data_IF_828029775563
#
_entry.id   IF_828029775563
#
_cell.length_a   1.000
_cell.length_b   1.000
_cell.length_c   1.000
_cell.angle_alpha   90.00
_cell.angle_beta   90.00
_cell.angle_gamma   90.00
#
_symmetry.space_group_name_H-M   'P 1'
#
loop_
_entity.id
_entity.type
_entity.pdbx_description
1 polymer ?
#
# COMPACT_ATOMS: atom_id res chain seq x y z
N UNK A 1 -5.93 12.50 15.80
CA UNK A 1 -5.78 11.84 14.28
C UNK A 1 -5.54 10.39 14.52
N UNK A 2 -6.23 9.49 13.40
CA UNK A 2 -5.59 8.22 13.94
C UNK A 2 -5.62 7.42 12.78
N UNK A 3 -4.56 7.29 12.54
CA UNK A 3 -3.70 6.07 12.06
C UNK A 3 -3.41 4.99 12.90
N UNK A 4 -4.30 3.93 12.88
CA UNK A 4 -4.60 2.77 13.94
C UNK A 4 -3.65 1.76 13.05
N UNK A 5 -2.72 0.71 13.64
CA UNK A 5 -2.51 -0.54 13.00
C UNK A 5 -3.67 -1.27 12.02
N UNK A 6 -4.63 -1.22 12.81
CA UNK A 6 -5.59 -2.36 12.05
C UNK A 6 -5.94 -2.12 10.51
N UNK A 7 -6.09 -0.84 10.44
CA UNK A 7 -6.66 0.06 9.29
C UNK A 7 -5.71 0.04 8.35
N UNK A 8 -3.89 -0.36 9.00
CA UNK A 8 -3.06 0.32 7.94
C UNK A 8 -2.69 -0.45 6.30
N UNK A 9 -2.39 0.40 5.53
CA UNK A 9 -2.12 -0.19 4.44
C UNK A 9 -1.14 -0.46 3.78
N UNK A 10 -0.37 -1.23 4.28
CA UNK A 10 1.00 -1.66 4.51
C UNK A 10 1.43 -1.65 2.97
N UNK A 11 3.22 -1.56 2.38
CA UNK A 11 3.36 -1.75 0.68
C UNK A 11 2.66 -3.19 0.32
N UNK A 12 2.57 -4.09 1.16
CA UNK A 12 2.07 -5.03 0.38
C UNK A 12 0.55 -5.11 0.10
N UNK A 13 -0.36 -4.31 0.96
CA UNK A 13 -1.30 -4.12 0.87
C UNK A 13 -1.71 -3.40 -0.50
N UNK A 14 -1.06 -2.25 -0.64
CA UNK A 14 -0.73 -1.14 -1.56
C UNK A 14 -0.36 -2.07 -3.33
N UNK A 15 0.86 -3.13 -3.30
CA UNK A 15 1.19 -4.09 -4.06
C UNK A 15 -0.26 -5.43 -4.30
N UNK A 16 -1.08 -5.35 -3.18
CA UNK A 16 -2.27 -6.93 -3.50
C UNK A 16 -3.05 -5.58 -4.00
N UNK A 17 -3.73 -4.51 -4.00
CA UNK A 17 -4.69 -3.68 -3.83
C UNK A 17 -5.96 -4.23 -4.50
N UNK A 18 -7.06 -5.10 -3.61
CA UNK A 18 -7.82 -5.51 -4.25
C UNK A 18 -8.88 -5.03 -5.13
N UNK A 19 -9.21 -3.35 -5.04
CA UNK A 19 -9.65 -2.86 -5.80
C UNK A 19 -9.14 -2.69 -7.10
N UNK A 20 -7.64 -2.03 -7.41
CA UNK A 20 -6.82 -2.37 -8.73
C UNK A 20 -6.83 -3.91 -9.45
N UNK A 21 -6.76 -4.78 -8.72
CA UNK A 21 -7.03 -6.11 -8.98
C UNK A 21 -8.22 -6.58 -9.94
N UNK A 22 -8.90 -5.90 -8.94
CA UNK A 22 -10.52 -6.09 -9.73
C UNK A 22 -10.96 -5.35 -10.45
N UNK A 23 -10.79 -4.14 -10.84
CA UNK A 23 -10.68 -2.82 -12.20
C UNK A 23 -9.92 -3.41 -13.01
N UNK A 24 -8.74 -3.81 -12.60
CA UNK A 24 -7.77 -4.14 -14.45
C UNK A 24 -8.54 -5.26 -14.59
N UNK A 25 -9.16 -6.07 -14.04
CA UNK A 25 -9.70 -7.35 -14.57
C UNK A 25 -11.11 -7.35 -15.55
N UNK A 26 -11.80 -6.15 -15.17
CA UNK A 26 -12.72 -5.38 -15.12
C UNK A 26 -13.47 -5.33 -16.71
N UNK A 27 -13.68 -5.77 -17.56
CA UNK A 27 -14.34 -5.73 -19.02
C UNK A 27 -15.44 -4.83 -19.41
N UNK A 28 -15.89 -4.88 -18.24
CA UNK A 28 -17.45 -3.74 -18.53
C UNK A 28 -17.16 -2.57 -18.05
N UNK A 29 -15.43 -2.02 -17.76
CA UNK A 29 -15.49 -0.36 -17.75
C UNK A 29 -14.08 -0.10 -18.05
N UNK A 30 -14.02 1.29 -18.49
CA UNK A 30 -12.30 1.56 -19.13
C UNK A 30 -11.73 1.96 -17.69
N UNK A 31 -10.85 1.24 -16.91
CA UNK A 31 -10.24 1.72 -15.56
C UNK A 31 -9.13 2.75 -16.29
N UNK A 32 -9.33 3.73 -15.88
CA UNK A 32 -8.45 4.61 -16.37
C UNK A 32 -6.75 5.31 -15.39
N UNK A 33 -6.85 4.83 -14.17
CA UNK A 33 -5.86 4.52 -13.38
C UNK A 33 -6.36 4.68 -11.71
N UNK A 34 -4.73 5.28 -11.08
CA UNK A 34 -5.15 5.71 -9.84
C UNK A 34 -4.74 7.12 -9.60
N UNK A 35 -4.90 8.08 -8.83
CA UNK A 35 -4.53 9.29 -8.06
C UNK A 35 -4.25 8.66 -6.61
N UNK A 36 -2.91 8.58 -6.22
CA UNK A 36 -2.84 9.06 -5.14
C UNK A 36 -2.30 10.42 -4.26
N UNK A 37 -3.01 10.25 -3.41
CA UNK A 37 -3.43 11.58 -2.49
C UNK A 37 -2.61 11.84 -1.18
N UNK A 38 -1.91 12.18 -0.90
CA UNK A 38 -1.07 12.68 -0.02
C UNK A 38 -1.99 13.31 1.30
N UNK A 39 -2.09 12.79 2.52
CA UNK A 39 -2.88 13.53 3.32
C UNK A 39 -1.67 14.35 4.28
N UNK A 40 -2.27 15.99 4.69
CA UNK A 40 -1.48 16.94 5.03
C UNK A 40 -2.13 17.15 6.69
N UNK A 41 -1.26 17.67 7.82
CA UNK A 41 -1.71 18.33 8.44
C UNK A 41 -2.13 19.45 8.69
N UNK A 42 -2.28 19.96 7.58
CA UNK A 42 -2.26 21.74 7.46
C UNK A 42 -3.95 21.71 6.44
N UNK A 43 -4.62 22.38 7.29
CA UNK A 43 -6.12 22.59 6.50
C UNK A 43 -6.07 22.91 5.49
N UNK A 44 -5.69 23.95 5.21
CA UNK A 44 -5.35 24.79 3.36
C UNK A 44 -4.88 23.78 2.61
N UNK A 45 -3.38 23.17 3.22
CA UNK A 45 -2.68 22.25 1.86
C UNK A 45 -3.98 20.91 1.40
N UNK A 46 -4.57 20.17 2.81
CA UNK A 46 -5.71 19.25 2.91
C UNK A 46 -7.08 19.74 1.33
N UNK A 47 -7.11 21.28 1.48
CA UNK A 47 -8.13 21.43 0.63
C UNK A 47 -7.76 21.85 -0.95
N UNK A 48 -6.48 22.32 -0.68
CA UNK A 48 -5.65 22.46 -2.08
C UNK A 48 -5.10 21.18 -2.36
N UNK A 49 -4.97 19.74 -2.09
CA UNK A 49 -4.45 18.89 -2.48
C UNK A 49 -6.25 17.78 -3.25
N UNK A 50 -7.33 18.45 -2.18
CA UNK A 50 -8.66 17.88 -2.75
C UNK A 50 -8.60 18.49 -3.72
N UNK A 51 -8.67 19.96 -4.29
CA UNK A 51 -9.08 20.45 -5.18
C UNK A 51 -8.26 20.04 -6.67
N UNK A 52 -7.03 19.69 -6.59
CA UNK A 52 -5.95 19.49 -7.41
C UNK A 52 -6.27 18.00 -7.81
N UNK A 53 -7.09 16.77 -6.87
CA UNK A 53 -7.56 15.80 -7.19
C UNK A 53 -9.00 15.98 -7.91
N UNK A 54 -10.04 16.52 -7.70
CA UNK A 54 -11.28 17.00 -8.41
C UNK A 54 -10.61 17.53 -9.97
N UNK A 55 -9.45 18.53 -10.21
CA UNK A 55 -9.42 18.79 -11.47
C UNK A 55 -8.76 17.74 -12.13
N UNK A 56 -7.83 16.31 -11.23
CA UNK A 56 -7.14 16.16 -12.34
C UNK A 56 -8.00 14.78 -12.74
N UNK A 57 -9.22 14.20 -11.94
CA UNK A 57 -10.05 13.63 -11.91
C UNK A 57 -11.28 13.71 -13.50
N UNK A 58 -11.06 15.51 -13.52
CA UNK A 58 -12.42 16.04 -14.42
C UNK A 58 -11.11 15.67 -15.42
N UNK A 59 -9.99 15.98 -15.55
CA UNK A 59 -8.42 16.21 -16.95
C UNK A 59 -8.93 14.40 -17.41
N UNK A 60 -8.84 13.48 -16.55
CA UNK A 60 -8.98 12.58 -16.95
C UNK A 60 -10.21 11.77 -17.54
N UNK A 61 -11.52 12.71 -17.72
CA UNK A 61 -12.61 12.36 -17.79
C UNK A 61 -13.47 11.64 -17.49
N UNK A 62 -13.34 11.10 -15.70
CA UNK A 62 -13.85 10.12 -14.67
C UNK A 62 -14.89 10.32 -15.12
N UNK A 63 -15.95 9.01 -15.30
CA UNK A 63 -17.65 9.35 -15.14
C UNK A 63 -17.48 8.92 -13.81
N UNK A 64 -17.03 8.40 -12.90
CA UNK A 64 -16.93 8.16 -11.51
C UNK A 64 -15.21 7.47 -10.78
N UNK A 65 -15.41 7.53 -9.58
CA UNK A 65 -14.26 7.37 -8.87
C UNK A 65 -14.89 6.59 -7.60
N UNK A 66 -14.02 5.39 -7.26
CA UNK A 66 -13.49 4.99 -5.75
C UNK A 66 -12.49 5.87 -5.10
N UNK A 67 -13.14 5.86 -3.60
CA UNK A 67 -12.25 7.22 -2.91
C UNK A 67 -11.87 6.28 -1.36
N UNK A 68 -10.79 5.87 -1.67
CA UNK A 68 -10.49 4.78 -0.42
C UNK A 68 -8.90 5.58 0.70
N UNK A 69 -9.41 5.59 2.11
CA UNK A 69 -8.22 5.98 2.41
C UNK A 69 -7.56 5.23 3.40
N UNK A 70 -6.65 6.05 4.12
CA UNK A 70 -5.82 4.68 4.94
C UNK A 70 -6.04 5.84 6.29
N UNK A 71 -6.76 5.84 7.22
CA UNK A 71 -6.72 6.94 7.95
C UNK A 71 -7.99 7.24 8.61
N UNK A 72 -8.57 8.12 9.35
CA UNK A 72 -9.45 8.22 10.30
C UNK A 72 -9.39 9.35 11.07
N UNK A 73 -10.59 10.38 11.73
CA UNK A 73 -10.51 11.28 12.28
C UNK A 73 -10.40 12.83 11.60
N UNK A 74 -9.40 12.99 11.88
CA UNK A 74 -9.03 14.61 11.43
C UNK A 74 -8.49 14.14 9.84
N UNK A 75 -8.30 12.88 9.41
CA UNK A 75 -7.87 12.35 8.06
C UNK A 75 -9.33 12.44 7.24
N UNK A 76 -10.37 12.37 7.39
CA UNK A 76 -11.93 12.06 7.09
C UNK A 76 -12.02 13.65 6.04
N UNK A 77 -11.04 14.83 6.82
CA UNK A 77 -11.86 15.87 6.19
C UNK A 77 -11.00 15.49 4.87
N UNK A 78 -9.91 14.99 4.89
CA UNK A 78 -9.19 14.96 3.25
C UNK A 78 -10.17 14.18 2.52
N UNK A 79 -10.58 13.05 2.61
CA UNK A 79 -11.33 12.10 2.45
C UNK A 79 -12.95 12.66 1.57
N UNK A 80 -13.49 13.57 2.88
CA UNK A 80 -14.60 14.19 2.60
C UNK A 80 -14.39 15.27 1.46
N UNK A 81 -13.70 15.96 1.33
CA UNK A 81 -13.28 17.17 0.65
C UNK A 81 -12.69 16.61 -0.75
N UNK A 82 -12.26 15.45 -0.68
CA UNK A 82 -11.59 14.80 -2.41
C UNK A 82 -13.04 14.57 -3.04
N UNK A 83 -14.18 14.11 -2.08
CA UNK A 83 -15.63 13.67 -2.53
C UNK A 83 -16.22 14.72 -2.76
N UNK A 84 -16.04 15.87 -2.23
CA UNK A 84 -16.74 17.36 -2.64
C UNK A 84 -16.42 17.77 -3.90
N UNK A 85 -14.80 17.51 -3.83
CA UNK A 85 -14.27 18.14 -5.70
C UNK A 85 -14.64 16.88 -6.89
N UNK A 86 -14.89 15.99 -6.76
CA UNK A 86 -14.73 14.72 -7.51
C UNK A 86 -16.53 15.62 -7.83
N UNK A 87 -17.53 15.68 -6.90
CA UNK A 87 -18.64 15.97 -7.29
C UNK A 87 -19.01 16.75 -7.90
N UNK A 88 -18.35 18.51 -7.58
CA UNK A 88 -18.36 19.43 -7.90
C UNK A 88 -17.68 19.22 -10.08
N UNK A 89 -16.84 18.40 -10.12
CA UNK A 89 -16.73 18.27 -11.46
C UNK A 89 -17.80 17.24 -11.94
N UNK A 90 -18.91 16.71 -11.46
CA UNK A 90 -19.85 15.85 -11.85
C UNK A 90 -19.57 14.50 -11.79
N UNK A 91 -18.11 13.80 -11.25
CA UNK A 91 -18.09 12.77 -11.00
C UNK A 91 -18.13 11.83 -9.72
N UNK A 92 -19.58 11.08 -9.96
CA UNK A 92 -19.83 10.27 -8.60
C UNK A 92 -18.74 9.45 -7.90
N UNK A 93 -19.25 9.17 -6.44
CA UNK A 93 -18.13 8.47 -5.62
C UNK A 93 -18.84 7.30 -4.89
N UNK A 94 -17.75 6.32 -4.72
CA UNK A 94 -18.16 5.48 -3.60
C UNK A 94 -16.83 5.76 -2.64
N UNK A 95 -17.58 5.70 -1.47
CA UNK A 95 -16.18 5.98 -0.44
C UNK A 95 -16.06 4.59 0.69
N UNK A 96 -14.48 4.23 0.66
CA UNK A 96 -14.35 3.32 1.63
C UNK A 96 -13.33 3.38 2.71
N UNK A 97 -14.00 3.71 3.97
CA UNK A 97 -13.37 3.84 4.94
C UNK A 97 -13.46 3.50 6.35
N UNK A 98 -12.42 2.64 6.88
CA UNK A 98 -12.98 2.43 8.26
C UNK A 98 -13.69 3.61 9.03
N UNK A 99 -14.80 3.26 9.33
CA UNK A 99 -15.54 4.34 10.49
C UNK A 99 -16.14 3.91 11.54
N UNK A 100 -16.29 2.51 12.03
CA UNK A 100 -17.27 1.85 13.07
C UNK A 100 -17.70 2.39 14.09
N UNK A 101 -17.29 2.60 15.24
CA UNK A 101 -17.69 3.34 16.57
C UNK A 101 -16.98 4.61 16.75
N UNK A 102 -15.54 4.64 16.62
CA UNK A 102 -14.94 5.42 16.82
C UNK A 102 -14.11 6.12 15.66
N UNK A 103 -14.20 5.91 14.88
CA UNK A 103 -13.81 6.44 13.59
C UNK A 103 -14.99 7.17 12.84
N UNK A 104 -16.05 7.65 13.01
CA UNK A 104 -16.96 8.39 12.58
C UNK A 104 -16.43 10.16 12.11
N UNK A 105 -17.17 10.23 11.18
CA UNK A 105 -16.62 11.08 10.26
C UNK A 105 -16.65 12.52 11.13
N UNK A 106 -15.92 13.33 10.79
CA UNK A 106 -15.85 14.68 11.62
C UNK A 106 -16.47 15.81 10.50
N UNK A 107 -16.59 15.59 9.81
CA UNK A 107 -17.45 16.32 8.78
C UNK A 107 -18.21 15.84 7.77
N UNK A 108 -19.10 16.30 7.43
CA UNK A 108 -19.53 16.00 6.17
C UNK A 108 -19.81 17.33 4.47
N UNK A 109 -20.71 16.75 3.48
CA UNK A 109 -20.88 17.79 2.76
C UNK A 109 -22.12 16.77 1.50
N UNK A 110 -22.98 17.33 1.34
CA UNK A 110 -24.01 16.35 0.01
C UNK A 110 -23.72 15.95 -1.17
N UNK A 111 -22.07 15.61 -0.80
CA UNK A 111 -21.75 14.89 -1.85
C UNK A 111 -21.41 13.08 -1.61
N UNK A 112 -20.89 13.02 -0.16
CA UNK A 112 -20.68 12.19 0.79
C UNK A 112 -21.86 11.56 0.99
N UNK A 113 -22.31 10.74 0.01
CA UNK A 113 -24.12 9.87 -0.03
C UNK A 113 -23.43 8.51 0.17
N UNK A 114 -22.51 8.10 -0.30
CA UNK A 114 -22.28 6.51 -0.34
C UNK A 114 -20.74 6.04 0.50
N UNK A 115 -21.18 5.75 1.37
CA UNK A 115 -19.28 5.09 2.48
C UNK A 115 -19.86 3.59 2.62
N UNK A 116 -18.72 2.74 2.05
CA UNK A 116 -18.45 1.37 2.85
C UNK A 116 -17.51 1.29 4.13
N UNK A 117 -18.01 1.17 4.95
CA UNK A 117 -17.32 0.64 6.49
C UNK A 117 -16.08 -0.77 6.12
N UNK A 118 -15.10 -0.44 5.96
CA UNK A 118 -14.66 -1.57 6.15
C UNK A 118 -14.31 -1.96 7.74
N UNK A 119 -14.66 -1.48 8.58
CA UNK A 119 -14.77 -1.93 10.18
C UNK A 119 -14.98 -3.53 9.90
N UNK A 120 -13.84 -4.20 10.60
CA UNK A 120 -14.39 -5.62 11.06
C UNK A 120 -14.49 -6.33 11.86
N UNK A 121 -13.69 -5.73 12.94
CA UNK A 121 -13.91 -5.24 14.51
C UNK A 121 -15.02 -5.28 15.63
N UNK A 122 -15.54 -5.94 15.76
CA UNK A 122 -17.00 -6.17 16.55
C UNK A 122 -17.42 -5.09 17.17
N UNK A 123 -16.48 -4.91 18.37
CA UNK A 123 -16.56 -3.53 19.46
C UNK A 123 -16.61 -2.41 18.64
N UNK A 124 -15.91 -2.10 17.25
CA UNK A 124 -15.92 -0.83 16.09
C UNK A 124 -14.99 0.49 17.10
N UNK A 125 -14.17 -0.08 17.43
CA UNK A 125 -12.95 0.65 17.56
C UNK A 125 -11.46 -0.07 17.40
N UNK A 126 -10.69 0.95 17.02
CA UNK A 126 -9.21 0.40 16.88
C UNK A 126 -8.69 -0.84 17.67
N UNK A 127 -8.18 -1.54 17.10
CA UNK A 127 -7.97 -2.87 17.59
C UNK A 127 -6.26 -3.16 17.77
N UNK A 128 -5.84 -2.09 17.10
CA UNK A 128 -3.78 -2.21 16.70
C UNK A 128 -3.20 -3.56 16.42
N UNK A 129 -4.54 -4.34 15.92
CA UNK A 129 -4.31 -5.61 15.23
C UNK A 129 -4.24 -5.46 13.62
N UNK A 130 -2.82 -5.48 13.30
CA UNK A 130 -2.60 -5.09 11.93
C UNK A 130 -3.32 -6.41 10.97
N UNK A 131 -3.80 -5.42 9.97
CA UNK A 131 -4.47 -6.29 9.10
C UNK A 131 -6.02 -6.68 9.14
N UNK A 132 -6.24 -6.42 10.71
CA UNK A 132 -7.58 -6.81 11.40
C UNK A 132 -8.99 -5.94 10.45
N UNK A 133 -9.31 -4.86 10.08
CA UNK A 133 -9.80 -3.95 9.31
C UNK A 133 -9.10 -3.59 7.64
N UNK A 134 -8.71 -4.77 7.55
CA UNK A 134 -7.98 -4.56 5.95
C UNK A 134 -9.06 -4.53 4.75
N UNK A 135 -9.08 -3.59 4.00
CA UNK A 135 -9.89 -3.50 2.93
C UNK A 135 -10.14 -5.09 2.48
N UNK A 136 -11.16 -5.14 1.87
CA UNK A 136 -11.05 -6.75 1.16
C UNK A 136 -11.37 -6.72 0.20
N UNK A 137 -11.38 -7.82 -0.78
CA UNK A 137 -11.72 -8.57 -1.99
C UNK A 137 -13.54 -7.92 -2.21
N UNK A 138 -14.33 -8.23 -1.01
CA UNK A 138 -15.44 -8.14 -0.98
C UNK A 138 -15.89 -6.77 -0.85
N UNK A 139 -15.10 -5.72 -0.24
CA UNK A 139 -15.36 -4.60 0.30
C UNK A 139 -15.32 -3.47 -1.12
N UNK A 140 -14.05 -4.30 -2.30
CA UNK A 140 -13.88 -3.70 -3.26
C UNK A 140 -14.99 -4.39 -4.46
N UNK A 141 -15.34 -5.66 -4.11
CA UNK A 141 -16.55 -5.80 -5.06
C UNK A 141 -17.82 -5.09 -5.13
N UNK A 142 -18.41 -4.72 -3.87
CA UNK A 142 -19.28 -4.21 -3.64
C UNK A 142 -19.46 -2.33 -3.88
N UNK A 143 -17.87 -1.99 -4.05
CA UNK A 143 -17.77 -0.18 -3.85
C UNK A 143 -17.59 -0.28 -5.78
N UNK A 144 -17.24 -1.40 -6.29
CA UNK A 144 -17.13 -1.45 -7.61
C UNK A 144 -18.63 -1.75 -8.36
N UNK A 145 -19.53 -2.42 -7.66
CA UNK A 145 -20.73 -2.77 -8.25
C UNK A 145 -21.85 -1.13 -8.44
N UNK A 146 -21.65 -0.86 -7.03
CA UNK A 146 -22.45 0.40 -6.37
C UNK A 146 -21.94 1.56 -7.14
N UNK A 147 -20.72 2.20 -7.38
CA UNK A 147 -20.01 2.63 -8.37
C UNK A 147 -20.71 2.85 -9.49
N UNK A 148 -20.65 1.48 -10.48
CA UNK A 148 -21.09 1.41 -11.73
C UNK A 148 -22.73 1.67 -11.91
N UNK A 149 -23.74 1.79 -10.70
CA UNK A 149 -25.29 1.83 -10.51
C UNK A 149 -25.38 3.12 -10.56
N UNK A 150 -24.09 4.27 -9.89
CA UNK A 150 -24.08 5.99 -9.18
C UNK A 150 -24.02 6.18 -10.93
N UNK A 151 -22.61 5.74 -11.42
CA UNK A 151 -22.44 5.99 -12.81
C UNK A 151 -23.73 6.17 -13.75
N UNK A 152 -24.19 5.29 -13.81
CA UNK A 152 -25.41 5.09 -15.14
C UNK A 152 -26.47 5.66 -14.43
N UNK A 153 -26.65 6.14 -13.17
CA UNK A 153 -27.99 7.04 -12.91
C UNK A 153 -27.43 8.41 -13.55
N UNK A 154 -26.23 9.25 -13.19
CA UNK A 154 -25.76 10.32 -13.36
C UNK A 154 -25.98 10.92 -14.47
N UNK A 155 -26.34 12.27 -14.97
CA UNK A 155 -27.04 12.85 -16.11
C UNK A 155 -26.32 12.88 -16.59
N UNK A 156 -24.65 13.58 -16.05
CA UNK A 156 -23.37 13.17 -17.25
C UNK A 156 -22.78 12.35 -18.01
N UNK A 157 -22.82 11.24 -17.55
CA UNK A 157 -22.71 9.73 -18.25
C UNK A 157 -23.94 9.50 -18.96
N UNK A 158 -25.18 9.96 -18.84
CA UNK A 158 -25.99 9.70 -19.87
C UNK A 158 -26.36 10.49 -21.20
N UNK A 159 -25.47 12.07 -20.69
CA UNK A 159 -25.42 12.60 -21.96
C UNK A 159 -24.21 12.04 -23.12
N UNK A 160 -23.11 12.23 -22.31
CA UNK A 160 -22.02 11.41 -23.36
C UNK A 160 -22.05 9.71 -23.74
N UNK A 161 -23.03 9.46 -23.25
CA UNK A 161 -23.59 8.07 -23.59
C UNK A 161 -23.36 7.18 -25.20
N UNK A 162 -23.75 8.49 -25.54
CA UNK A 162 -23.73 8.91 -27.15
C UNK A 162 -22.42 8.69 -27.79
N UNK A 163 -21.40 9.52 -26.74
CA UNK A 163 -20.03 9.54 -27.31
C UNK A 163 -19.18 8.79 -27.37
N UNK A 164 -19.26 7.69 -26.66
CA UNK A 164 -18.62 6.15 -25.83
C UNK A 164 -18.74 5.58 -27.19
N UNK A 165 -17.61 5.26 -28.04
CA UNK A 165 -17.31 4.76 -29.47
C UNK A 165 -15.46 4.36 -29.04
N UNK A 166 -15.81 3.38 -30.24
CA UNK A 166 -14.09 3.04 -30.41
C UNK A 166 -14.04 1.44 -30.04
N UNK A 167 -12.79 0.91 -30.23
CA UNK A 167 -12.72 -0.53 -29.82
C UNK A 167 -11.59 -0.52 -28.92
N UNK A 168 -11.71 -1.85 -28.48
CA UNK A 168 -10.75 -1.69 -27.28
C UNK A 168 -9.11 -1.90 -27.57
N UNK A 169 -8.20 -1.36 -26.64
CA UNK A 169 -7.01 -1.26 -27.13
C UNK A 169 -5.66 -1.56 -26.25
N UNK A 170 -4.89 -2.05 -26.00
CA UNK A 170 -4.07 -2.57 -25.01
C UNK A 170 -3.02 -1.33 -25.12
N UNK A 171 -2.80 -0.86 -24.03
CA UNK A 171 -2.02 0.50 -23.66
C UNK A 171 -0.99 -0.14 -23.12
N UNK A 172 -0.76 -1.05 -22.54
CA UNK A 172 0.04 -1.52 -22.17
C UNK A 172 0.05 -2.96 -20.68
N UNK A 173 1.35 -3.41 -20.57
CA UNK A 173 1.34 -4.56 -19.74
C UNK A 173 2.44 -5.24 -18.89
N UNK A 174 2.13 -5.53 -17.79
CA UNK A 174 3.34 -5.86 -16.83
C UNK A 174 3.06 -7.83 -16.51
N UNK A 175 3.97 -7.95 -17.10
CA UNK A 175 3.99 -9.55 -16.29
C UNK A 175 4.89 -9.89 -14.84
N UNK A 176 4.68 -10.64 -14.41
CA UNK A 176 5.25 -11.00 -13.12
C UNK A 176 5.35 -12.73 -12.89
N UNK A 177 6.62 -12.72 -12.78
CA UNK A 177 7.16 -13.91 -12.72
C UNK A 177 7.82 -14.08 -11.38
N UNK A 178 7.23 -15.38 -11.11
CA UNK A 178 7.16 -15.44 -9.54
C UNK A 178 8.18 -16.97 -9.32
N UNK A 179 9.19 -16.66 -8.62
CA UNK A 179 10.37 -17.90 -7.77
C UNK A 179 10.04 -18.26 -6.50
N UNK A 180 9.36 -19.82 -6.44
CA UNK A 180 8.90 -20.31 -5.70
C UNK A 180 9.97 -20.83 -4.36
N UNK A 181 9.74 -20.21 -2.97
CA UNK A 181 10.42 -20.95 -2.25
C UNK A 181 9.90 -21.54 -0.68
N UNK A 182 10.22 -22.42 -0.34
CA UNK A 182 9.94 -23.25 0.51
C UNK A 182 10.95 -23.29 1.83
N UNK A 183 12.17 -23.27 1.77
CA UNK A 183 13.10 -23.27 3.05
C UNK A 183 14.14 -21.70 2.88
N UNK A 184 14.40 -21.15 4.21
CA UNK A 184 15.68 -19.79 3.84
C UNK A 184 15.84 -20.30 5.48
N UNK A 185 17.64 -19.79 5.39
CA UNK A 185 18.11 -20.09 6.34
C UNK A 185 19.28 -18.69 6.41
N UNK A 186 20.40 -18.54 6.99
CA UNK A 186 20.99 -17.86 7.03
C UNK A 186 22.52 -19.09 6.87
N UNK A 187 23.77 -18.14 6.52
CA UNK A 187 24.90 -18.67 5.76
C UNK A 187 25.71 -17.99 5.30
N UNK A 188 26.92 -18.41 4.86
CA UNK A 188 28.09 -17.67 4.25
C UNK A 188 27.51 -16.39 3.20
N UNK A 189 26.94 -16.92 2.57
CA UNK A 189 26.93 -16.01 1.17
C UNK A 189 24.71 -16.11 0.93
N UNK A 190 24.49 -14.60 0.08
CA UNK A 190 23.39 -14.75 -0.28
C UNK A 190 23.31 -15.21 -1.53
N UNK A 191 21.93 -15.82 -1.68
CA UNK A 191 22.28 -17.24 -2.73
C UNK A 191 20.72 -17.47 -2.93
N UNK A 192 19.89 -18.15 -3.94
CA UNK A 192 18.65 -18.93 -4.00
C UNK A 192 19.18 -20.11 -5.09
N UNK A 193 19.12 -21.59 -4.69
CA UNK A 193 19.20 -22.63 -5.17
C UNK A 193 18.11 -23.46 -5.36
N UNK A 194 17.28 -23.59 -6.30
CA UNK A 194 16.13 -23.85 -6.42
C UNK A 194 15.00 -23.33 -5.26
N UNK A 195 14.31 -23.87 -4.85
CA UNK A 195 13.28 -23.26 -3.49
C UNK A 195 14.28 -22.57 -2.38
N UNK A 196 15.24 -22.89 -2.04
CA UNK A 196 15.98 -22.58 -1.01
C UNK A 196 16.67 -21.21 -1.52
N UNK A 197 16.15 -20.03 -0.07
CA UNK A 197 17.00 -18.81 0.32
C UNK A 197 17.73 -18.98 0.67
N UNK A 198 19.31 -18.37 0.93
CA UNK A 198 19.96 -18.36 1.60
C UNK A 198 20.34 -17.02 1.83
N UNK A 199 20.31 -16.28 3.02
CA UNK A 199 21.09 -14.90 3.35
C UNK A 199 22.01 -14.71 4.17
N UNK A 200 23.53 -13.76 4.02
CA UNK A 200 24.33 -14.16 4.39
C UNK A 200 24.13 -13.76 6.15
N UNK A 201 25.26 -14.42 6.77
CA UNK A 201 24.80 -13.85 8.31
C UNK A 201 25.26 -12.27 8.55
N UNK A 202 26.25 -11.82 8.22
CA UNK A 202 27.33 -10.35 7.97
C UNK A 202 26.49 -9.62 7.21
N UNK A 203 24.74 -9.52 6.56
CA UNK A 203 24.11 -8.80 5.64
C UNK A 203 23.83 -6.98 6.40
N UNK A 204 23.62 -7.14 8.05
CA UNK A 204 23.21 -6.11 8.75
C UNK A 204 24.16 -5.47 9.20
N UNK A 205 25.43 -5.88 9.97
CA UNK A 205 26.41 -5.66 10.39
C UNK A 205 27.12 -4.38 10.09
N UNK A 206 27.69 -4.11 8.66
CA UNK A 206 28.00 -2.89 8.06
C UNK A 206 27.31 -2.09 7.79
N UNK A 207 25.69 -2.02 7.57
CA UNK A 207 24.53 -1.29 7.67
C UNK A 207 24.12 -0.29 8.72
N UNK A 208 23.67 -1.40 9.77
CA UNK A 208 23.71 -0.91 11.20
C UNK A 208 25.39 -0.14 11.27
N UNK A 209 26.32 -0.40 11.59
CA UNK A 209 27.76 0.90 11.69
C UNK A 209 27.70 2.21 10.52
N UNK A 210 27.00 2.14 9.63
CA UNK A 210 27.01 3.17 8.90
C UNK A 210 26.11 4.29 9.04
N UNK A 211 24.79 3.63 9.91
CA UNK A 211 23.52 4.48 10.20
C UNK A 211 23.14 4.92 11.68
N UNK A 212 23.23 6.22 11.76
CA UNK A 212 23.56 7.06 13.20
C UNK A 212 22.99 6.73 13.67
N UNK A 213 20.91 6.57 13.13
CA UNK A 213 19.77 6.66 13.71
C UNK A 213 19.50 5.17 14.33
N UNK A 214 20.08 4.04 13.53
CA UNK A 214 19.65 2.97 13.91
C UNK A 214 20.62 2.11 15.01
N UNK A 215 20.63 1.90 16.06
CA UNK A 215 21.03 1.21 16.99
C UNK A 215 21.67 0.08 17.20
N UNK A 216 20.42 -0.59 16.35
CA UNK A 216 20.84 -2.44 16.17
C UNK A 216 19.59 -2.94 15.19
N UNK A 217 19.78 -4.11 14.30
CA UNK A 217 18.73 -4.48 13.87
C UNK A 217 18.82 -6.26 13.57
N UNK A 218 17.76 -6.81 14.22
CA UNK A 218 17.69 -8.29 14.37
C UNK A 218 17.01 -8.67 12.89
N UNK A 219 17.62 -9.46 12.41
CA UNK A 219 17.00 -10.32 11.40
C UNK A 219 16.91 -11.80 11.96
N UNK A 220 15.40 -12.66 11.40
CA UNK A 220 15.19 -13.72 11.73
C UNK A 220 13.94 -14.27 10.41
N UNK A 221 13.64 -15.68 10.15
CA UNK A 221 12.88 -16.26 9.61
C UNK A 221 12.29 -16.84 10.49
N UNK A 222 10.44 -16.66 10.19
CA UNK A 222 9.82 -17.11 11.09
C UNK A 222 8.86 -17.83 10.05
N UNK A 223 9.10 -19.58 10.02
CA UNK A 223 8.99 -20.51 9.23
C UNK A 223 7.75 -20.74 9.28
N UNK A 224 6.81 -21.13 8.41
CA UNK A 224 5.07 -21.55 8.86
C UNK A 224 5.05 -22.63 9.76
N UNK A 225 5.48 -23.11 9.96
CA UNK A 225 5.25 -24.26 11.14
C UNK A 225 5.84 -23.68 12.53
N UNK A 226 6.56 -22.58 12.80
CA UNK A 226 7.19 -22.45 13.66
C UNK A 226 5.71 -21.90 14.26
N UNK A 227 5.47 -21.61 15.99
CA UNK A 227 4.31 -20.99 16.71
C UNK A 227 4.75 -19.42 16.88
N UNK A 228 3.83 -18.74 16.28
CA UNK A 228 3.90 -17.41 15.97
C UNK A 228 3.29 -16.77 17.34
N UNK A 229 3.22 -17.41 18.56
CA UNK A 229 3.38 -16.51 19.90
C UNK A 229 4.35 -16.17 20.34
N UNK A 230 4.89 -15.45 19.77
CA UNK A 230 6.66 -14.54 19.82
C UNK A 230 6.19 -13.44 20.61
N UNK A 231 6.66 -12.54 20.72
CA UNK A 231 6.46 -11.04 21.02
C UNK A 231 7.72 -10.55 20.00
N UNK A 232 6.48 -9.56 19.20
CA UNK A 232 7.20 -8.11 18.24
C UNK A 232 7.21 -6.83 18.70
N UNK A 233 7.74 -5.80 18.36
CA UNK A 233 7.83 -4.37 18.20
C UNK A 233 6.86 -3.85 17.18
N UNK A 234 6.33 -3.16 17.57
CA UNK A 234 5.46 -2.00 16.19
C UNK A 234 5.21 -2.78 15.34
N UNK A 235 4.93 -2.49 14.03
CA UNK A 235 5.00 -3.18 12.79
C UNK A 235 5.13 -2.01 12.22
N UNK A 236 6.03 -1.52 11.71
CA UNK A 236 6.50 -0.64 10.17
C UNK A 236 6.04 -0.97 9.17
N UNK A 237 5.81 -2.23 8.66
CA UNK A 237 5.47 -2.51 7.50
C UNK A 237 5.30 -3.87 7.48
N UNK A 238 4.68 -4.37 5.93
CA UNK A 238 4.77 -5.88 5.29
C UNK A 238 5.21 -5.56 3.53
N UNK A 239 6.15 -6.11 3.26
CA UNK A 239 5.81 -5.98 1.76
C UNK A 239 6.63 -7.11 0.74
N UNK A 240 6.67 -7.27 -0.36
CA UNK A 240 7.05 -8.35 -0.95
C UNK A 240 8.74 -7.79 -1.30
N UNK A 241 9.31 -9.53 -1.49
CA UNK A 241 10.35 -9.68 -2.49
C UNK A 241 10.59 -9.46 -3.88
N UNK A 242 10.51 -8.35 -4.48
CA UNK A 242 10.63 -8.30 -6.02
C UNK A 242 11.80 -7.33 -6.55
N UNK A 243 12.07 -7.57 -7.74
CA UNK A 243 12.68 -6.86 -8.49
C UNK A 243 12.47 -6.92 -10.23
N UNK A 244 13.31 -5.79 -10.36
CA UNK A 244 12.85 -5.40 -12.06
C UNK A 244 13.66 -6.03 -12.56
N UNK A 245 13.20 -6.92 -13.73
CA UNK A 245 14.07 -7.67 -15.07
C UNK A 245 14.03 -7.13 -16.02
N UNK A 246 12.51 -6.94 -16.84
CA UNK A 246 12.61 -5.67 -17.59
C UNK A 246 11.84 -4.59 -17.21
N UNK A 247 12.35 -3.03 -18.29
CA UNK A 247 11.25 -1.92 -18.13
C UNK A 247 11.30 -1.24 -16.70
N UNK A 248 10.20 -0.79 -16.74
CA UNK A 248 9.99 0.32 -15.60
C UNK A 248 9.26 -0.10 -14.39
N UNK A 249 8.98 0.23 -13.08
CA UNK A 249 8.06 0.61 -12.36
C UNK A 249 6.31 0.67 -13.28
N UNK A 250 5.56 -0.76 -13.60
CA UNK A 250 4.43 -0.55 -13.93
C UNK A 250 4.67 -0.90 -15.83
N UNK A 251 5.75 -1.55 -15.87
CA UNK A 251 6.25 -1.98 -17.30
C UNK A 251 7.19 -3.44 -17.59
N UNK A 252 6.75 -4.11 -18.75
CA UNK A 252 7.67 -4.94 -18.72
C UNK A 252 7.45 -6.33 -18.01
N UNK A 253 8.86 -6.52 -16.99
CA UNK A 253 8.88 -7.63 -16.25
C UNK A 253 9.27 -7.34 -15.03
N UNK A 254 8.77 -8.09 -13.85
CA UNK A 254 9.12 -8.19 -12.68
C UNK A 254 9.16 -9.65 -12.29
N UNK A 255 9.81 -9.72 -11.21
CA UNK A 255 10.28 -11.36 -10.65
C UNK A 255 9.70 -10.81 -8.77
N UNK A 256 9.15 -12.03 -8.57
CA UNK A 256 8.65 -12.25 -7.37
C UNK A 256 9.42 -13.00 -6.68
N UNK A 257 9.43 -13.19 -5.45
CA UNK A 257 9.67 -14.56 -4.31
C UNK A 257 8.28 -14.77 -4.01
N UNK A 258 8.10 -16.09 -3.79
CA UNK A 258 6.65 -16.70 -3.76
C UNK A 258 7.12 -17.70 -2.54
N UNK A 259 6.07 -17.91 -1.41
CA UNK A 259 6.17 -18.27 -0.38
C UNK A 259 6.98 -17.62 0.84
N UNK A 260 7.65 -16.38 -0.02
CA UNK A 260 8.46 -15.41 1.35
C UNK A 260 7.92 -14.02 0.98
N UNK A 261 7.61 -13.25 2.87
CA UNK A 261 7.23 -12.17 3.02
C UNK A 261 8.13 -11.48 3.88
N UNK A 262 8.07 -9.75 3.59
CA UNK A 262 9.13 -9.06 4.83
C UNK A 262 8.15 -8.58 5.59
N UNK A 263 8.56 -8.74 6.73
CA UNK A 263 7.90 -7.76 7.95
C UNK A 263 8.86 -6.74 8.72
N UNK A 264 8.90 -5.61 8.92
CA UNK A 264 9.58 -5.00 9.25
C UNK A 264 8.77 -4.31 10.78
N UNK A 265 9.42 -4.34 11.99
CA UNK A 265 9.25 -3.88 13.69
C UNK A 265 9.98 -3.01 14.13
N UNK A 266 9.56 -2.34 15.26
CA UNK A 266 11.05 -1.58 15.41
C UNK A 266 10.46 -0.68 16.94
N UNK A 267 11.67 -0.84 17.99
CA UNK A 267 11.58 0.15 18.89
C UNK A 267 12.68 1.01 19.36
N UNK A 268 12.64 2.20 20.09
CA UNK A 268 13.28 3.35 20.58
C UNK A 268 14.01 2.36 21.47
N UNK A 269 15.54 2.62 22.05
CA UNK A 269 16.23 2.02 22.98
C UNK A 269 15.84 3.27 24.40
N UNK A 270 16.59 2.38 25.17
CA UNK A 270 16.13 3.87 26.23
C UNK A 270 14.38 4.31 26.94
N UNK A 271 13.98 4.80 26.04
CA UNK A 271 12.71 5.16 26.05
C UNK A 271 11.59 4.21 25.94
N UNK A 272 12.18 2.71 25.53
CA UNK A 272 11.37 1.73 25.11
C UNK A 272 9.95 2.31 23.82
N UNK A 273 9.57 3.19 23.49
CA UNK A 273 8.40 4.40 22.80
C UNK A 273 8.61 3.22 21.29
N UNK A 274 7.46 3.22 21.03
CA UNK A 274 6.94 2.01 20.14
C UNK A 274 6.55 2.80 18.84
N UNK A 275 6.90 2.95 17.81
CA UNK A 275 6.63 3.19 16.70
C UNK A 275 5.05 3.91 16.30
N UNK A 276 4.33 4.78 16.88
CA UNK A 276 2.86 4.90 16.21
C UNK A 276 2.66 5.89 17.37
N UNK A 277 1.35 6.69 16.91
CA UNK A 277 0.24 7.76 17.08
C UNK A 277 -0.84 6.90 18.43
N UNK A 278 -1.63 6.32 17.15
CA UNK A 278 -2.72 5.66 18.09
C UNK A 278 -2.46 4.06 18.01
N UNK A 279 -2.18 4.11 19.19
CA UNK A 279 -2.28 2.60 19.85
C UNK A 279 -0.92 1.93 18.78
N UNK A 280 -0.30 0.80 19.39
CA UNK A 280 1.02 0.22 18.72
C UNK A 280 0.54 -1.62 18.63
N UNK A 281 0.98 -1.92 17.77
CA UNK A 281 0.79 -3.45 17.38
C UNK A 281 1.91 -4.39 18.21
N UNK A 282 2.44 -3.90 19.20
CA UNK A 282 3.43 -4.37 19.85
C UNK A 282 3.13 -5.38 20.58
N UNK A 283 3.59 -6.66 21.48
CA UNK A 283 2.91 -7.68 22.05
C UNK A 283 3.05 -8.86 20.84
N UNK A 284 2.38 -10.28 21.07
CA UNK A 284 2.42 -11.50 20.65
C UNK A 284 1.84 -11.20 18.87
N UNK A 285 2.71 -11.43 18.15
CA UNK A 285 2.45 -11.69 17.05
C UNK A 285 1.02 -12.64 16.46
N UNK A 286 0.86 -13.47 16.73
CA UNK A 286 -0.23 -13.85 16.42
C UNK A 286 -1.80 -13.14 17.00
N UNK A 287 -1.39 -12.55 17.73
CA UNK A 287 -2.57 -11.90 18.52
C UNK A 287 -2.55 -10.11 18.20
N UNK A 288 -1.45 -9.68 17.51
CA UNK A 288 -1.44 -8.63 16.94
C UNK A 288 -1.55 -8.25 15.29
N UNK A 289 -1.48 -9.60 14.15
CA UNK A 289 -1.42 -9.55 13.22
C UNK A 289 -2.99 -10.76 12.64
N UNK A 290 -3.65 -10.26 11.97
CA UNK A 290 -4.34 -10.70 11.06
C UNK A 290 -3.67 -11.08 10.11
N UNK A 291 -3.38 -12.61 9.65
CA UNK A 291 -2.30 -13.21 8.61
C UNK A 291 -3.49 -13.23 7.26
N UNK A 292 -3.10 -13.53 5.95
CA UNK A 292 -4.16 -13.85 4.86
C UNK A 292 -4.78 -12.63 4.41
N UNK A 293 -4.16 -11.77 4.92
CA UNK A 293 -4.83 -10.30 4.33
C UNK A 293 -4.19 -9.43 3.17
N UNK A 294 -4.37 -8.49 2.13
CA UNK A 294 -3.73 -8.08 1.12
C UNK A 294 -2.48 -7.24 1.60
N UNK A 295 -2.44 -7.16 2.86
CA UNK A 295 -1.34 -6.45 3.87
C UNK A 295 -0.59 -6.65 4.70
N UNK A 296 -1.09 -7.85 4.84
CA UNK A 296 0.11 -8.92 5.68
C UNK A 296 0.02 -10.54 5.02
N UNK A 297 1.33 -11.16 5.63
CA UNK A 297 1.75 -12.60 5.30
C UNK A 297 0.55 -13.52 4.75
N UNK A 298 0.72 -14.05 4.28
CA UNK A 298 0.14 -15.53 4.20
C UNK A 298 0.89 -16.36 5.77
N UNK A 299 -0.27 -17.09 6.04
CA UNK A 299 -0.20 -18.12 6.90
C UNK A 299 1.27 -18.99 6.38
N UNK A 300 0.63 -19.08 5.58
CA UNK A 300 1.82 -20.31 4.26
C UNK A 300 3.27 -20.14 4.43
N UNK A 301 3.11 -18.60 4.40
CA UNK A 301 4.59 -17.86 3.97
C UNK A 301 5.69 -18.14 4.97
N UNK A 302 7.00 -17.70 4.60
CA UNK A 302 7.83 -17.65 5.13
C UNK A 302 8.06 -16.42 5.67
N UNK A 303 8.31 -15.67 7.05
CA UNK A 303 8.27 -14.04 6.99
C UNK A 303 9.74 -14.49 7.61
N UNK A 304 10.86 -13.00 6.42
CA UNK A 304 11.73 -12.77 6.92
C UNK A 304 11.65 -11.21 7.95
N UNK A 305 11.82 -11.53 9.00
CA UNK A 305 11.69 -10.61 10.27
C UNK A 305 12.67 -9.88 10.36
N UNK A 306 12.65 -8.36 10.46
CA UNK A 306 13.54 -7.10 10.92
C UNK A 306 13.16 -6.72 12.32
N UNK A 307 13.86 -6.64 12.84
CA UNK A 307 13.34 -6.09 14.14
C UNK A 307 14.42 -5.36 14.19
N UNK A 308 13.94 -3.78 14.41
CA UNK A 308 14.93 -2.86 14.41
C UNK A 308 15.02 -1.99 15.86
N UNK A 309 15.93 -1.55 16.03
CA UNK A 309 16.13 -0.79 17.95
C UNK A 309 16.82 0.53 17.57
N UNK A 310 15.90 1.65 17.62
CA UNK A 310 16.20 3.01 17.09
C UNK A 310 17.04 3.40 18.10
N UNK A 311 17.94 4.41 17.97
CA UNK A 311 18.41 5.47 19.06
C UNK A 311 17.21 6.33 19.58
N UNK A 312 17.31 7.02 20.76
CA UNK A 312 16.26 7.46 21.47
C UNK A 312 16.10 8.75 20.78
N UNK A 313 14.81 9.01 20.54
CA UNK A 313 14.35 9.61 19.75
C UNK A 313 14.03 9.80 18.26
N UNK A 314 14.81 8.42 17.28
CA UNK A 314 14.43 8.48 16.34
C UNK A 314 13.13 7.54 15.44
N UNK A 315 12.40 7.08 16.50
CA UNK A 315 12.01 5.67 16.23
C UNK A 315 10.56 6.91 15.91
N UNK A 316 10.62 8.42 16.41
CA UNK A 316 9.20 9.08 16.16
C UNK A 316 9.51 10.30 15.44
N UNK A 317 10.67 10.08 13.98
CA UNK A 317 10.89 10.82 12.72
C UNK A 317 10.31 10.17 11.81
N UNK A 318 10.59 10.76 10.95
CA UNK A 318 10.30 10.64 9.11
C UNK A 318 11.88 10.31 8.88
N UNK A 319 12.62 10.40 9.09
CA UNK A 319 14.05 10.41 8.94
C UNK A 319 14.33 9.17 9.82
N UNK A 320 14.28 8.63 11.02
CA UNK A 320 14.43 7.43 11.35
C UNK A 320 13.76 6.44 10.88
N UNK A 321 12.94 6.13 10.70
CA UNK A 321 11.90 5.11 10.11
C UNK A 321 11.96 4.85 8.28
N UNK A 322 12.13 6.03 7.72
CA UNK A 322 12.80 5.93 6.63
C UNK A 322 14.20 5.22 6.88
N UNK A 323 14.84 5.34 7.41
CA UNK A 323 16.60 5.28 7.86
C UNK A 323 16.20 3.57 7.70
N UNK A 324 15.54 2.72 8.65
CA UNK A 324 15.08 1.68 9.01
C UNK A 324 14.35 0.86 7.41
N UNK A 325 13.32 1.39 6.95
CA UNK A 325 13.21 0.91 5.26
C UNK A 325 14.09 0.95 4.19
N UNK A 326 14.96 1.93 4.94
CA UNK A 326 16.50 2.19 3.62
C UNK A 326 17.23 0.97 3.51
N UNK A 327 17.55 0.57 4.62
CA UNK A 327 18.26 -0.49 5.75
C UNK A 327 17.25 -1.55 5.21
N UNK A 328 16.49 -1.94 5.21
CA UNK A 328 15.67 -3.04 4.86
C UNK A 328 16.19 -3.30 3.63
N UNK A 329 16.06 -2.47 2.75
CA UNK A 329 15.95 -1.90 1.41
C UNK A 329 16.93 -2.62 0.45
N UNK A 330 18.26 -2.50 1.39
CA UNK A 330 19.36 -2.69 0.94
C UNK A 330 19.68 -3.80 1.37
N UNK A 331 19.13 -5.10 2.36
CA UNK A 331 19.29 -5.95 2.53
C UNK A 331 18.47 -6.71 1.57
N UNK A 332 17.38 -6.23 1.47
CA UNK A 332 16.83 -7.02 -0.13
C UNK A 332 17.49 -6.81 -1.16
N UNK A 333 17.93 -5.53 -1.50
CA UNK A 333 18.45 -5.75 -3.10
C UNK A 333 19.86 -6.68 -2.89
N UNK A 334 20.48 -7.03 -1.66
CA UNK A 334 21.18 -8.41 -2.25
C UNK A 334 20.76 -9.76 -2.63
N UNK A 335 19.42 -9.46 -2.15
CA UNK A 335 18.37 -11.08 -2.27
C UNK A 335 18.44 -10.94 -3.99
N UNK A 336 17.74 -9.53 -4.41
CA UNK A 336 17.47 -9.32 -5.56
C UNK A 336 18.44 -9.34 -6.98
N UNK A 337 19.76 -9.24 -6.47
CA UNK A 337 20.56 -9.93 -7.09
C UNK A 337 20.48 -11.17 -7.65
N UNK A 338 20.16 -12.46 -6.29
CA UNK A 338 20.39 -13.68 -6.77
C UNK A 338 18.43 -14.28 -7.48
N UNK A 339 18.09 -13.51 -7.47
CA UNK A 339 16.99 -13.49 -8.24
C UNK A 339 16.81 -13.17 -9.17
N UNK A 340 17.77 -12.38 -9.85
CA UNK A 340 18.54 -12.67 -11.58
C UNK A 340 18.20 -13.69 -12.48
N UNK A 341 18.74 -14.63 -11.72
CA UNK A 341 19.64 -16.19 -12.21
C UNK A 341 18.44 -17.43 -11.45
N UNK A 342 17.28 -17.26 -10.84
CA UNK A 342 16.62 -17.93 -10.56
C UNK A 342 15.36 -18.42 -11.55
N UNK A 343 15.42 -19.72 -11.12
CA UNK A 343 14.09 -20.19 -11.88
C UNK A 343 12.96 -19.68 -11.84
N UNK A 344 12.32 -19.21 -12.90
CA UNK A 344 10.87 -18.88 -12.82
C UNK A 344 9.90 -20.28 -12.28
N UNK A 345 8.77 -20.28 -11.51
CA UNK A 345 8.26 -21.65 -11.27
C UNK A 345 6.20 -20.95 -12.08
N UNK A 346 6.31 -20.02 -12.10
CA UNK A 346 4.75 -19.42 -13.06
C UNK A 346 4.96 -18.24 -13.19
N UNK A 347 4.29 -17.93 -13.96
CA UNK A 347 3.60 -15.95 -14.18
C UNK A 347 2.44 -15.47 -13.87
N UNK A 348 2.10 -14.51 -13.95
CA UNK A 348 0.83 -13.35 -14.30
C UNK A 348 0.70 -12.58 -14.79
N UNK A 349 -0.16 -12.39 -15.79
CA UNK A 349 -0.14 -11.21 -16.85
C UNK A 349 -1.05 -9.94 -16.46
N UNK A 350 -0.63 -8.63 -16.09
CA UNK A 350 -1.46 -7.48 -15.61
C UNK A 350 -1.32 -6.85 -17.48
N UNK A 351 -2.95 -6.42 -17.65
CA UNK A 351 -3.26 -5.88 -19.20
C UNK A 351 -4.01 -4.61 -19.09
N UNK A 352 -3.40 -3.60 -19.30
CA UNK A 352 -3.79 -2.23 -19.19
C UNK A 352 -4.67 -2.18 -20.21
N UNK A 353 -6.20 -2.17 -20.58
CA UNK A 353 -6.82 -1.87 -21.93
C UNK A 353 -7.98 -0.76 -21.74
N UNK A 354 -7.52 0.42 -22.55
CA UNK A 354 -8.08 1.28 -23.07
C UNK A 354 -9.71 0.79 -23.86
N UNK A 355 -10.81 1.37 -23.34
CA UNK A 355 -11.82 0.74 -23.50
C UNK A 355 -12.92 1.73 -24.03
N UNK A 356 -12.69 2.57 -24.86
CA UNK A 356 -13.18 3.49 -24.95
C UNK A 356 -14.74 3.86 -25.73
N UNK A 357 -15.14 2.77 -25.49
CA UNK A 357 -17.22 2.67 -25.01
C UNK A 357 -17.74 2.51 -24.07
N UNK A 358 -16.83 2.18 -22.77
CA UNK A 358 -17.31 1.97 -22.01
C UNK A 358 -16.90 3.21 -20.89
N UNK A 359 -18.07 3.30 -19.73
CA UNK A 359 -17.50 4.14 -18.84
C UNK A 359 -16.28 4.47 -17.68
N UNK A 360 -15.91 5.32 -17.78
CA UNK A 360 -14.69 5.84 -17.08
C UNK A 360 -14.27 5.76 -15.97
N UNK A 361 -13.38 4.39 -15.43
CA UNK A 361 -13.44 4.77 -13.97
C UNK A 361 -12.28 5.33 -13.01
N UNK A 362 -12.25 5.27 -11.81
CA UNK A 362 -10.76 5.75 -11.51
C UNK A 362 -10.67 5.68 -9.98
N UNK A 363 -9.62 5.41 -9.50
CA UNK A 363 -9.83 4.65 -7.96
C UNK A 363 -8.50 6.32 -7.43
N UNK A 364 -9.06 7.03 -6.33
CA UNK A 364 -8.47 7.90 -5.27
C UNK A 364 -8.07 6.81 -4.31
N UNK A 365 -6.67 6.83 -4.02
CA UNK A 365 -5.84 6.51 -2.71
C UNK A 365 -5.78 7.43 -1.99
N UNK A 366 -5.68 7.90 -0.62
CA UNK A 366 -5.59 8.89 0.13
C UNK A 366 -4.61 8.30 1.25
N UNK A 367 -2.87 8.57 1.46
CA UNK A 367 -2.54 7.83 1.77
C UNK A 367 -1.13 8.87 2.63
N UNK A 368 -0.75 8.57 3.85
CA UNK A 368 -0.24 9.55 4.73
C UNK A 368 0.47 10.21 4.17
N UNK A 369 0.74 11.46 4.33
CA UNK A 369 1.72 12.48 3.77
C UNK A 369 2.11 13.39 5.07
N UNK A 370 1.95 12.93 6.42
CA UNK A 370 1.92 13.64 7.57
C UNK A 370 3.24 14.30 8.14
N UNK A 371 4.43 13.56 7.79
CA UNK A 371 5.78 13.10 8.44
C UNK A 371 5.62 12.54 9.60
N UNK A 372 6.77 12.99 10.71
CA UNK A 372 6.78 11.90 11.83
C UNK A 372 7.18 10.70 10.95
N UNK A 373 6.38 9.90 11.78
CA UNK A 373 6.17 8.46 11.62
C UNK A 373 5.43 7.89 10.15
N UNK A 374 4.48 8.72 10.10
CA UNK A 374 3.63 8.43 8.81
C UNK A 374 3.89 8.93 7.25
N UNK A 375 4.25 8.37 6.83
CA UNK A 375 4.86 9.19 5.22
C UNK A 375 4.34 7.82 4.07
N UNK A 376 4.35 8.38 2.48
CA UNK A 376 4.01 7.51 1.63
C UNK A 376 4.97 7.45 0.51
N UNK A 377 5.90 7.05 0.46
CA UNK A 377 7.26 6.83 -0.38
C UNK A 377 6.60 6.46 -1.99
N UNK A 378 7.00 6.66 -2.66
CA UNK A 378 6.36 7.05 -4.42
C UNK A 378 7.56 6.51 -5.58
N UNK A 379 7.49 5.79 -6.66
CA UNK A 379 7.93 5.10 -7.54
C UNK A 379 9.19 4.62 -7.08
N UNK A 380 9.39 3.52 -6.01
CA UNK A 380 11.08 3.40 -6.05
C UNK A 380 11.65 2.50 -7.14
N UNK A 381 12.97 2.76 -6.94
CA UNK A 381 14.40 1.84 -7.75
C UNK A 381 13.48 0.75 -8.20
N UNK A 382 13.26 -0.13 -7.37
CA UNK A 382 12.76 -1.56 -7.14
C UNK A 382 11.56 -1.90 -6.73
N UNK A 383 10.78 -2.49 -7.08
CA UNK A 383 9.03 -2.60 -7.15
C UNK A 383 8.95 -2.96 -5.32
N UNK A 384 8.21 -1.91 -4.74
CA UNK A 384 7.55 -2.30 -3.09
C UNK A 384 9.14 -1.70 -2.16
N UNK A 385 10.35 -1.11 -2.78
CA UNK A 385 10.96 -0.40 -1.93
C UNK A 385 11.01 0.74 -1.95
N UNK A 386 12.24 1.03 -1.21
CA UNK A 386 12.00 2.70 -0.91
C UNK A 386 13.23 3.55 -1.39
N UNK A 387 14.50 2.60 -1.53
CA UNK A 387 15.50 3.73 -2.60
C UNK A 387 15.17 3.89 -3.84
N UNK A 388 15.44 5.01 -4.14
CA UNK A 388 15.17 6.38 -5.22
C UNK A 388 13.69 6.53 -5.73
N UNK A 389 13.20 5.94 -4.52
CA UNK A 389 11.68 6.73 -4.29
C UNK A 389 11.87 8.32 -3.86
N UNK A 390 10.45 9.36 -3.92
CA UNK A 390 10.20 10.48 -2.96
C UNK A 390 9.31 10.25 -2.26
N UNK A 391 9.45 10.97 -1.04
CA UNK A 391 8.12 10.88 -0.51
C UNK A 391 6.88 12.36 -0.71
N UNK A 392 5.45 11.73 -0.48
CA UNK A 392 4.46 12.67 -1.23
C UNK A 392 5.09 14.06 -0.02
N UNK A 393 5.33 14.45 0.52
CA UNK A 393 5.53 15.49 1.18
C UNK A 393 6.69 16.35 1.29
N UNK A 394 7.99 15.72 0.46
CA UNK A 394 8.62 16.13 -0.39
C UNK A 394 7.84 16.53 -1.64
N UNK A 395 7.20 16.85 -2.29
CA UNK A 395 6.44 17.26 -3.47
C UNK A 395 4.93 18.10 -2.64
N UNK A 396 4.98 18.58 -1.59
CA UNK A 396 3.81 18.97 -0.61
C UNK A 396 2.54 18.23 -0.39
N UNK A 397 2.31 17.56 -0.99
CA UNK A 397 1.42 16.19 -0.71
C UNK A 397 0.73 16.12 -1.98
N UNK A 398 1.01 16.95 -3.01
CA UNK A 398 0.03 17.02 -4.43
C UNK A 398 0.03 15.79 -4.98
N UNK A 399 -1.43 15.47 -5.21
CA UNK A 399 -2.45 14.02 -5.70
C UNK A 399 -0.97 13.81 -7.02
N UNK A 400 -0.78 12.34 -7.10
CA UNK A 400 0.47 11.75 -8.37
C UNK A 400 -1.02 10.94 -9.07
N UNK A 401 -1.10 10.96 -10.30
CA UNK A 401 -1.02 9.78 -11.13
C UNK A 401 -0.40 8.39 -11.38
N UNK A 402 -0.88 7.88 -11.32
CA UNK A 402 -0.13 6.30 -11.40
C UNK A 402 -1.26 5.27 -12.24
N UNK A 403 -0.44 4.51 -13.02
CA UNK A 403 -1.20 3.42 -13.96
C UNK A 403 -1.43 2.33 -13.20
N UNK A 404 -2.35 1.35 -13.03
CA UNK A 404 -2.98 0.02 -12.94
C UNK A 404 -1.82 -1.09 -12.74
N UNK A 405 -0.83 -0.92 -13.58
CA UNK A 405 0.35 -1.40 -13.35
C UNK A 405 1.49 -0.78 -12.49
N UNK A 406 1.87 0.65 -12.76
CA UNK A 406 2.26 1.07 -11.44
C UNK A 406 2.34 0.42 -10.26
N UNK A 407 1.02 0.72 -9.46
CA UNK A 407 0.39 0.38 -8.66
C UNK A 407 0.62 -1.27 -8.22
N UNK A 408 0.14 -1.94 -9.17
CA UNK A 408 0.78 -3.56 -8.86
C UNK A 408 2.13 -3.51 -8.98
N UNK A 409 2.75 -2.63 -9.76
CA UNK A 409 4.16 -3.21 -10.03
C UNK A 409 5.27 -2.30 -8.45
N UNK A 410 4.54 -2.20 -7.22
CA UNK A 410 4.68 -1.73 -6.28
C UNK A 410 5.29 -0.10 -6.23
N UNK A 411 4.83 0.75 -6.92
CA UNK A 411 4.97 2.08 -6.73
C UNK A 411 4.65 3.16 -5.68
N UNK A 412 4.15 2.78 -4.31
CA UNK A 412 3.62 2.92 -3.69
C UNK A 412 4.27 2.00 -2.58
N UNK A 413 4.94 2.72 -1.37
CA UNK A 413 5.49 2.28 -0.08
C UNK A 413 5.16 3.08 0.60
N UNK A 414 4.46 2.27 1.91
CA UNK A 414 3.88 3.10 2.90
C UNK A 414 5.15 2.62 4.76
N UNK A 415 4.95 4.22 5.08
CA UNK A 415 6.44 3.75 6.37
C UNK A 415 6.22 3.29 7.77
N UNK A 416 4.99 3.65 8.32
CA UNK A 416 4.13 3.19 9.00
C UNK A 416 2.31 3.23 9.28
#
# INVERSE_FOLDING_TARGET
MGLGPSIKMTTLHHYNCPITRRLINDTEVDFVGIIENGVSENFDAKVATAVSTGELGSELRLDGAIVAIDGWGNHHIDFINVIEQLGIHDIPSVGLSYIGLQGRLVATNPYVETIIDFNKEVSGYESCVVGQNNLTDMDAYKAIQILKSKVRKSFAFKKRQSELSGTDKIIGSLRRNYISISTAQFGDNTSINGEKLTIRTDIVAPLVAAEPRIRDCHISFLLPHDSKHIHINSNLDFMPIACKEEGVIGMGVTRQLEGVSVMLNGVEYGSGFQPANIGSSEGILDERVCFDQAGTSRSTDIILHFDFLFEEGEGRTSEGIQAAHEMADRVLNEIRQSMKSASISHSEDFIMTSRPSKMRLGLVKICSGLGNMYDTAVFPAQPAGILGAYTTREKDNKPVFMTPCEVLDGAIHSLI
#
